data_IF_976636916853
#
_entry.id   IF_976636916853
#
_cell.length_a   1.000
_cell.length_b   1.000
_cell.length_c   1.000
_cell.angle_alpha   90.00
_cell.angle_beta   90.00
_cell.angle_gamma   90.00
#
_symmetry.space_group_name_H-M   'P 1'
#
loop_
_entity.id
_entity.type
_entity.pdbx_description
1 polymer ?
#
# COMPACT_ATOMS: atom_id res chain seq x y z
N UNK A 1 54.99 -15.94 12.12
CA UNK A 1 55.16 -15.16 13.24
C UNK A 1 54.06 -15.55 14.55
N UNK A 2 54.57 -15.45 15.61
CA UNK A 2 53.61 -15.91 17.38
C UNK A 2 53.18 -14.55 17.83
N UNK A 3 52.48 -14.91 18.98
CA UNK A 3 52.04 -14.05 20.19
C UNK A 3 50.74 -13.41 19.63
N UNK A 4 49.75 -12.93 20.14
CA UNK A 4 48.95 -13.66 21.56
C UNK A 4 48.64 -12.15 22.35
N UNK A 5 47.50 -12.52 23.03
CA UNK A 5 46.77 -13.59 23.50
C UNK A 5 45.87 -12.91 24.18
N UNK A 6 44.47 -14.04 24.36
CA UNK A 6 43.33 -13.78 25.46
C UNK A 6 43.09 -12.99 26.32
N UNK A 7 41.65 -12.05 26.85
CA UNK A 7 40.76 -12.37 27.22
C UNK A 7 39.62 -12.16 27.46
N UNK A 8 38.48 -12.75 27.76
CA UNK A 8 37.38 -12.88 28.94
C UNK A 8 37.18 -11.40 29.15
N UNK A 9 35.77 -11.02 28.91
CA UNK A 9 34.10 -11.88 28.90
C UNK A 9 33.95 -11.52 29.89
N UNK A 10 32.99 -10.75 29.93
CA UNK A 10 31.98 -10.07 30.96
C UNK A 10 31.23 -9.13 30.29
N UNK A 11 29.45 -9.23 29.82
CA UNK A 11 28.64 -9.03 30.75
C UNK A 11 28.57 -8.41 32.31
N UNK A 12 28.10 -7.31 32.30
CA UNK A 12 26.68 -7.40 33.57
C UNK A 12 25.74 -5.98 34.01
N UNK A 13 24.67 -6.01 33.70
CA UNK A 13 23.84 -5.30 34.00
C UNK A 13 23.27 -5.02 35.38
N UNK A 14 23.36 -3.65 35.91
CA UNK A 14 22.77 -2.80 36.83
C UNK A 14 22.54 -3.41 38.02
N UNK A 15 22.62 -3.16 39.64
CA UNK A 15 21.39 -2.32 40.16
C UNK A 15 21.79 -1.26 40.71
N UNK A 16 20.97 -0.52 40.95
CA UNK A 16 19.94 0.54 42.14
C UNK A 16 20.55 1.00 43.86
N UNK A 17 20.38 2.06 43.96
CA UNK A 17 20.58 2.51 45.08
C UNK A 17 21.31 1.93 46.36
N UNK A 18 21.89 2.36 47.45
CA UNK A 18 21.76 2.30 48.73
C UNK A 18 22.22 3.85 49.30
N UNK A 19 21.86 3.84 50.27
CA UNK A 19 22.25 5.31 50.69
C UNK A 19 22.83 4.64 52.54
N UNK A 20 23.46 5.31 53.27
CA UNK A 20 24.14 5.45 54.75
C UNK A 20 25.02 5.63 54.95
N UNK A 21 25.58 5.77 56.28
CA UNK A 21 26.96 6.29 57.11
C UNK A 21 27.04 7.57 57.28
N UNK A 22 26.44 8.73 58.20
CA UNK A 22 26.37 8.85 59.84
C UNK A 22 27.67 9.57 60.32
N UNK A 23 27.13 10.36 61.17
CA UNK A 23 27.63 11.36 61.50
C UNK A 23 28.86 11.03 63.10
N UNK A 24 30.01 10.94 62.94
CA UNK A 24 31.17 10.91 64.35
C UNK A 24 31.92 12.10 64.32
N UNK A 25 31.68 13.14 65.20
CA UNK A 25 32.71 13.36 66.53
C UNK A 25 33.99 13.28 66.23
N UNK A 26 34.88 13.54 66.59
CA UNK A 26 35.23 15.20 66.68
C UNK A 26 36.31 15.74 66.66
N UNK A 27 36.91 16.86 67.78
CA UNK A 27 36.84 18.16 67.76
C UNK A 27 38.00 19.32 67.92
N UNK A 28 38.21 20.33 68.26
CA UNK A 28 39.01 21.32 68.69
C UNK A 28 40.18 22.05 67.98
N UNK A 29 39.88 23.11 68.03
CA UNK A 29 40.69 24.14 67.79
C UNK A 29 41.56 23.75 65.82
N UNK A 30 42.38 25.16 65.45
CA UNK A 30 42.73 26.41 65.84
C UNK A 30 42.38 27.15 65.18
N UNK A 31 42.30 28.77 66.51
CA UNK A 31 42.00 29.81 65.68
C UNK A 31 43.50 30.69 64.99
N UNK A 32 43.25 31.66 64.00
CA UNK A 32 43.67 33.12 63.53
C UNK A 32 43.20 33.77 62.91
N UNK A 33 43.46 35.16 62.70
CA UNK A 33 42.04 36.32 63.00
C UNK A 33 41.94 37.16 62.14
N UNK A 34 40.77 37.93 62.81
CA UNK A 34 40.45 39.21 62.38
C UNK A 34 41.14 40.07 61.50
N UNK A 35 39.99 40.50 60.54
CA UNK A 35 40.36 41.71 59.58
C UNK A 35 38.74 42.11 59.54
N UNK A 36 38.45 43.32 60.09
CA UNK A 36 36.81 44.42 60.42
C UNK A 36 36.41 45.14 58.69
N UNK A 37 35.80 45.23 58.38
CA UNK A 37 34.74 45.95 57.70
C UNK A 37 35.29 45.73 56.11
N UNK A 38 34.49 46.32 54.97
CA UNK A 38 33.28 47.52 54.91
C UNK A 38 32.33 46.74 55.28
N UNK A 39 31.12 47.49 55.74
CA UNK A 39 29.38 47.13 55.56
C UNK A 39 28.79 46.74 54.73
N UNK A 40 27.60 45.88 54.64
CA UNK A 40 27.17 45.45 53.71
C UNK A 40 26.10 47.01 53.38
N UNK A 41 25.63 47.00 51.89
CA UNK A 41 25.21 47.92 51.35
C UNK A 41 23.90 47.77 51.81
N UNK A 42 22.91 48.39 52.34
CA UNK A 42 21.98 48.53 53.02
C UNK A 42 21.18 48.40 51.73
N UNK A 43 19.88 47.45 51.53
CA UNK A 43 18.78 47.29 50.39
C UNK A 43 17.85 48.38 50.76
N UNK A 44 16.97 48.91 50.20
CA UNK A 44 16.05 49.83 50.36
C UNK A 44 15.03 48.81 50.81
N UNK A 45 13.81 49.40 52.04
CA UNK A 45 12.86 48.72 52.85
C UNK A 45 11.78 48.38 51.96
N UNK A 46 12.03 47.86 50.74
CA UNK A 46 10.79 47.56 49.83
C UNK A 46 10.74 46.31 49.46
N UNK A 47 11.55 45.46 49.23
CA UNK A 47 11.78 43.96 48.60
C UNK A 47 10.64 43.23 49.29
N UNK A 48 9.96 43.24 50.04
CA UNK A 48 9.04 42.24 51.21
C UNK A 48 8.12 41.74 50.78
N UNK A 49 6.90 42.30 49.58
CA UNK A 49 6.09 42.13 49.14
C UNK A 49 6.48 41.56 47.39
N UNK A 50 6.81 41.54 46.38
CA UNK A 50 6.95 40.58 45.47
C UNK A 50 8.00 41.07 44.82
N UNK A 51 9.22 40.07 44.94
CA UNK A 51 10.71 40.58 44.06
C UNK A 51 10.84 39.04 43.83
N UNK A 52 11.30 39.24 42.17
CA UNK A 52 11.97 37.62 41.87
C UNK A 52 13.00 37.05 42.64
N UNK A 53 13.23 36.19 43.16
CA UNK A 53 14.73 35.57 43.56
C UNK A 53 16.23 36.09 43.25
N UNK A 54 17.23 36.60 43.69
CA UNK A 54 18.14 37.54 43.32
C UNK A 54 19.06 36.74 41.63
N UNK A 55 18.37 35.04 41.37
CA UNK A 55 18.73 34.89 39.95
C UNK A 55 17.72 34.47 38.90
N UNK A 56 16.56 35.31 39.33
CA UNK A 56 15.59 35.22 38.25
C UNK A 56 15.24 34.09 38.19
N UNK A 57 14.07 33.61 37.07
CA UNK A 57 13.42 32.52 36.54
C UNK A 57 13.93 32.09 35.84
N UNK A 58 14.23 30.11 35.67
CA UNK A 58 14.82 29.84 34.42
C UNK A 58 13.96 29.59 33.20
N UNK A 59 14.63 29.48 32.24
CA UNK A 59 14.37 30.06 30.79
C UNK A 59 12.76 28.80 30.54
N UNK A 60 11.77 29.53 30.49
CA UNK A 60 10.80 28.79 29.69
C UNK A 60 10.86 28.54 28.04
N UNK A 61 10.82 27.42 27.93
CA UNK A 61 10.49 27.30 26.53
C UNK A 61 9.27 27.61 25.85
N UNK A 62 9.46 28.33 25.21
CA UNK A 62 8.40 29.21 24.38
C UNK A 62 8.07 28.73 22.76
N UNK A 63 8.81 28.44 22.38
CA UNK A 63 9.52 27.96 21.06
C UNK A 63 8.42 26.43 20.85
N UNK A 64 7.67 26.21 19.36
CA UNK A 64 6.98 25.00 19.45
C UNK A 64 8.65 23.50 19.20
N UNK A 65 8.29 22.84 19.91
CA UNK A 65 9.38 21.67 19.82
C UNK A 65 8.45 20.78 19.11
N UNK A 66 8.24 21.06 17.74
CA UNK A 66 7.73 19.72 16.86
C UNK A 66 8.73 19.06 16.03
N UNK A 67 9.14 17.70 16.15
CA UNK A 67 10.02 17.69 15.14
C UNK A 67 9.69 16.82 13.91
N UNK A 68 10.26 17.16 12.75
CA UNK A 68 9.83 16.74 11.55
C UNK A 68 9.89 15.14 11.21
N UNK A 69 9.34 14.02 11.65
CA UNK A 69 9.64 12.87 11.99
C UNK A 69 8.83 12.25 10.53
N UNK A 70 10.29 11.32 10.08
CA UNK A 70 9.87 10.47 8.69
C UNK A 70 10.68 10.20 7.70
N UNK A 71 10.39 9.11 6.58
CA UNK A 71 11.50 9.69 5.78
C UNK A 71 11.57 10.70 4.92
N UNK A 72 12.60 10.93 3.95
CA UNK A 72 12.49 11.96 2.62
C UNK A 72 11.50 11.57 1.99
N UNK A 73 10.89 12.38 1.18
CA UNK A 73 9.36 12.67 0.25
C UNK A 73 10.09 11.10 -0.78
N UNK A 74 11.29 11.43 -1.34
CA UNK A 74 12.28 10.85 -2.27
C UNK A 74 12.19 9.44 -2.00
N UNK A 75 12.05 9.11 -0.31
CA UNK A 75 12.22 7.74 -0.73
C UNK A 75 10.91 6.93 -0.24
N UNK A 76 9.49 7.52 -0.38
CA UNK A 76 8.53 7.07 -0.68
C UNK A 76 7.91 6.95 -2.15
N UNK A 77 8.54 7.63 -2.99
CA UNK A 77 8.56 7.88 -4.29
C UNK A 77 8.92 6.45 -4.86
N UNK A 78 10.21 5.90 -4.32
CA UNK A 78 11.32 5.38 -5.05
C UNK A 78 10.48 3.76 -4.63
N UNK A 79 10.17 3.94 -3.04
CA UNK A 79 9.42 2.55 -2.58
C UNK A 79 8.16 2.23 -3.07
N UNK A 80 7.23 3.10 -3.55
CA UNK A 80 6.05 3.10 -4.34
C UNK A 80 6.69 2.71 -6.29
N UNK A 81 7.68 3.11 -6.78
CA UNK A 81 7.74 2.93 -7.70
C UNK A 81 8.41 1.53 -7.75
N UNK A 82 9.19 0.94 -7.27
CA UNK A 82 9.72 -0.31 -6.87
C UNK A 82 8.82 -1.24 -6.18
N UNK A 83 7.42 -1.16 -6.04
CA UNK A 83 6.35 -1.92 -5.85
C UNK A 83 5.98 -2.10 -6.91
N UNK A 84 5.69 -0.87 -7.78
CA UNK A 84 4.68 -1.38 -8.93
C UNK A 84 5.49 -2.10 -9.88
N UNK A 85 6.68 -1.72 -10.25
CA UNK A 85 7.51 -2.51 -10.82
C UNK A 85 7.39 -3.70 -10.59
N UNK A 86 7.81 -3.87 -9.45
CA UNK A 86 7.79 -5.66 -9.19
C UNK A 86 6.51 -6.46 -9.32
N UNK A 87 5.30 -5.40 -9.17
CA UNK A 87 3.64 -6.03 -9.27
C UNK A 87 3.82 -6.37 -11.21
N UNK A 88 4.35 -5.31 -11.86
CA UNK A 88 4.41 -5.52 -13.54
C UNK A 88 5.16 -6.67 -13.61
N UNK A 89 6.29 -6.78 -13.31
CA UNK A 89 7.03 -7.98 -13.33
C UNK A 89 6.19 -9.38 -13.31
N UNK A 90 5.63 -9.46 -11.98
CA UNK A 90 4.82 -10.69 -11.82
C UNK A 90 3.32 -11.02 -12.57
N UNK A 91 3.15 -9.72 -13.42
CA UNK A 91 1.74 -9.59 -13.85
C UNK A 91 2.21 -10.24 -15.31
N UNK A 92 3.46 -9.68 -15.75
CA UNK A 92 3.58 -10.45 -17.23
C UNK A 92 4.07 -11.70 -17.41
N UNK A 93 4.47 -12.18 -16.50
CA UNK A 93 4.33 -13.70 -16.63
C UNK A 93 3.54 -14.20 -16.59
N UNK A 94 2.61 -14.20 -16.00
CA UNK A 94 0.65 -14.55 -16.00
C UNK A 94 0.11 -14.71 -17.02
N UNK A 95 0.64 -13.28 -17.63
CA UNK A 95 0.02 -12.52 -19.24
C UNK A 95 0.43 -13.85 -20.46
N UNK A 96 1.50 -14.65 -19.81
CA UNK A 96 2.47 -15.39 -20.98
C UNK A 96 1.29 -16.92 -20.76
N UNK A 97 1.27 -17.07 -19.34
CA UNK A 97 0.26 -18.47 -19.21
C UNK A 97 -0.73 -18.11 -19.93
N UNK A 98 -1.38 -17.44 -20.02
CA UNK A 98 -2.79 -16.70 -20.12
C UNK A 98 -3.41 -16.62 -21.84
N UNK A 99 -2.02 -16.14 -22.30
CA UNK A 99 -2.05 -16.37 -24.32
C UNK A 99 -1.92 -17.62 -24.52
N UNK A 100 -1.00 -18.84 -23.78
CA UNK A 100 -1.26 -20.04 -24.09
C UNK A 100 -2.15 -20.72 -23.84
N UNK A 101 -2.86 -20.62 -22.75
CA UNK A 101 -4.48 -21.26 -22.51
C UNK A 101 -5.65 -20.70 -23.34
N UNK A 102 -5.86 -19.18 -23.99
CA UNK A 102 -6.48 -18.52 -24.48
C UNK A 102 -5.78 -18.72 -26.17
N UNK A 103 -4.72 -19.08 -26.29
CA UNK A 103 -4.19 -20.19 -28.08
C UNK A 103 -4.82 -21.52 -27.62
N UNK A 104 -4.79 -22.24 -26.80
CA UNK A 104 -5.39 -23.83 -26.74
C UNK A 104 -6.88 -23.55 -26.94
N UNK A 105 -7.48 -22.76 -26.04
CA UNK A 105 -9.15 -22.27 -26.44
C UNK A 105 -9.43 -22.34 -27.43
N UNK A 106 -8.71 -21.15 -28.32
CA UNK A 106 -8.76 -21.05 -29.70
C UNK A 106 -8.13 -21.84 -30.61
N UNK A 107 -7.09 -22.97 -30.59
CA UNK A 107 -7.13 -24.11 -31.39
C UNK A 107 -8.91 -24.94 -31.35
N UNK A 108 -8.86 -25.13 -29.93
CA UNK A 108 -10.27 -26.18 -29.74
C UNK A 108 -11.44 -25.80 -30.34
N UNK A 109 -11.56 -24.31 -30.22
CA UNK A 109 -12.86 -24.12 -31.63
C UNK A 109 -12.56 -24.26 -32.78
N UNK A 110 -11.53 -23.69 -33.14
CA UNK A 110 -11.12 -23.86 -34.84
C UNK A 110 -11.34 -24.86 -35.36
N UNK A 111 -10.85 -26.21 -34.46
CA UNK A 111 -11.68 -27.66 -34.61
C UNK A 111 -12.70 -28.05 -34.71
N UNK A 112 -13.82 -27.49 -33.56
CA UNK A 112 -15.28 -27.91 -33.79
C UNK A 112 -15.69 -26.60 -34.75
N UNK A 113 -15.41 -25.82 -35.25
CA UNK A 113 -16.25 -24.54 -36.01
C UNK A 113 -16.91 -25.58 -36.89
N UNK A 114 -16.04 -25.91 -38.11
CA UNK A 114 -15.88 -26.34 -39.28
C UNK A 114 -17.32 -27.59 -39.34
N UNK A 115 -17.38 -28.12 -37.98
CA UNK A 115 -18.54 -29.39 -37.68
C UNK A 115 -19.71 -28.65 -37.44
N UNK A 116 -19.72 -27.62 -36.51
CA UNK A 116 -20.77 -27.19 -35.48
C UNK A 116 -21.58 -25.97 -36.99
N UNK A 117 -20.89 -25.68 -37.92
CA UNK A 117 -21.15 -24.66 -39.28
C UNK A 117 -22.13 -25.63 -40.04
N UNK A 118 -21.29 -26.73 -40.22
CA UNK A 118 -22.22 -27.94 -41.37
C UNK A 118 -22.92 -28.09 -40.79
N UNK A 119 -23.09 -28.31 -39.44
CA UNK A 119 -25.07 -28.70 -38.92
C UNK A 119 -26.13 -27.33 -38.82
N UNK A 120 -25.60 -26.23 -38.55
CA UNK A 120 -26.13 -24.92 -38.28
C UNK A 120 -26.80 -24.57 -40.33
N UNK A 121 -25.59 -24.45 -41.07
CA UNK A 121 -25.71 -24.79 -42.94
C UNK A 121 -26.62 -25.91 -42.86
N UNK A 122 -27.01 -27.11 -42.61
CA UNK A 122 -28.01 -28.02 -42.61
C UNK A 122 -29.29 -28.03 -42.25
N UNK A 123 -29.59 -27.01 -41.38
CA UNK A 123 -30.69 -27.18 -40.39
C UNK A 123 -31.49 -25.69 -41.12
N UNK A 124 -30.45 -24.69 -41.76
CA UNK A 124 -30.81 -23.40 -42.58
C UNK A 124 -31.50 -23.86 -43.70
N UNK A 125 -30.76 -24.74 -44.37
CA UNK A 125 -31.04 -25.42 -45.67
C UNK A 125 -32.32 -26.10 -45.58
N UNK A 126 -32.90 -26.60 -44.54
CA UNK A 126 -34.20 -27.60 -44.33
C UNK A 126 -35.54 -26.35 -43.89
N UNK A 127 -34.79 -25.58 -43.47
CA UNK A 127 -36.11 -24.35 -43.27
C UNK A 127 -36.32 -23.20 -44.00
N UNK A 128 -34.80 -23.19 -44.66
CA UNK A 128 -35.35 -22.00 -46.02
C UNK A 128 -35.98 -22.79 -47.40
N UNK A 129 -36.37 -24.30 -47.43
CA UNK A 129 -36.75 -24.76 -48.37
C UNK A 129 -38.37 -25.20 -47.72
N UNK A 130 -38.96 -25.23 -46.79
CA UNK A 130 -39.92 -25.18 -45.79
C UNK A 130 -40.52 -24.07 -45.91
N UNK A 131 -40.24 -23.24 -45.74
CA UNK A 131 -40.14 -21.52 -46.17
C UNK A 131 -40.31 -21.03 -47.75
N UNK A 132 -39.70 -21.69 -48.33
CA UNK A 132 -39.97 -21.64 -49.60
C UNK A 132 -41.68 -22.38 -50.36
N UNK A 133 -41.59 -23.22 -49.92
CA UNK A 133 -42.94 -24.50 -50.29
C UNK A 133 -44.32 -24.08 -49.81
N UNK A 134 -43.97 -23.19 -48.79
CA UNK A 134 -45.35 -22.46 -48.41
C UNK A 134 -45.11 -21.01 -48.70
N UNK A 135 -44.34 -20.55 -49.10
CA UNK A 135 -44.54 -19.14 -49.83
C UNK A 135 -44.83 -19.51 -50.97
N UNK A 136 -44.31 -20.38 -51.82
CA UNK A 136 -44.87 -21.10 -53.16
C UNK A 136 -46.62 -21.49 -53.15
N UNK A 137 -46.97 -22.36 -51.76
CA UNK A 137 -48.36 -22.30 -51.81
C UNK A 137 -48.97 -21.43 -51.76
N UNK A 138 -48.88 -20.36 -51.22
CA UNK A 138 -49.38 -18.97 -51.04
C UNK A 138 -49.41 -17.99 -52.75
N UNK A 139 -48.75 -18.51 -53.37
CA UNK A 139 -48.30 -17.14 -54.52
C UNK A 139 -47.30 -16.59 -54.58
N UNK A 140 -46.60 -16.72 -53.59
CA UNK A 140 -45.41 -15.04 -53.41
C UNK A 140 -43.99 -16.49 -53.54
N UNK A 141 -43.39 -15.97 -54.74
CA UNK A 141 -42.06 -16.54 -54.65
C UNK A 141 -41.12 -15.76 -55.05
N UNK A 142 -40.80 -14.48 -55.27
CA UNK A 142 -40.19 -13.28 -55.21
C UNK A 142 -38.81 -13.09 -54.56
N UNK A 143 -37.51 -12.66 -55.62
CA UNK A 143 -36.72 -13.01 -54.41
C UNK A 143 -36.59 -11.35 -54.92
N UNK A 144 -36.36 -10.87 -53.06
CA UNK A 144 -36.15 -9.43 -52.77
C UNK A 144 -34.79 -8.58 -52.99
N UNK A 145 -33.94 -9.10 -53.44
CA UNK A 145 -32.53 -8.86 -53.86
C UNK A 145 -32.37 -9.46 -55.38
N UNK A 146 -31.74 -8.70 -56.04
CA UNK A 146 -31.62 -8.86 -57.68
C UNK A 146 -30.46 -9.88 -57.96
N UNK A 147 -29.18 -9.94 -57.03
CA UNK A 147 -28.51 -10.39 -56.72
C UNK A 147 -28.70 -12.06 -56.34
N UNK A 148 -27.99 -13.03 -57.67
CA UNK A 148 -27.74 -14.62 -57.40
C UNK A 148 -27.29 -15.26 -56.32
N UNK A 149 -26.39 -13.97 -55.41
CA UNK A 149 -26.32 -14.51 -54.20
C UNK A 149 -27.26 -15.08 -52.98
N UNK A 150 -27.37 -16.22 -52.84
CA UNK A 150 -27.80 -16.84 -51.26
C UNK A 150 -27.67 -15.92 -50.26
N UNK A 151 -28.49 -15.05 -49.61
CA UNK A 151 -28.86 -14.49 -48.34
C UNK A 151 -29.43 -15.14 -47.61
N UNK A 152 -29.06 -15.20 -46.12
CA UNK A 152 -29.88 -16.10 -45.35
C UNK A 152 -30.92 -15.12 -44.56
N UNK A 153 -32.48 -15.24 -44.32
CA UNK A 153 -33.28 -14.89 -44.29
C UNK A 153 -33.00 -13.85 -42.99
N UNK A 154 -33.40 -12.79 -42.39
CA UNK A 154 -33.22 -12.23 -41.47
C UNK A 154 -34.43 -12.75 -40.79
N UNK A 155 -35.41 -12.93 -40.65
CA UNK A 155 -36.81 -13.14 -39.95
C UNK A 155 -37.04 -14.33 -40.33
N UNK A 156 -37.08 -15.24 -39.38
CA UNK A 156 -37.80 -16.92 -39.26
C UNK A 156 -39.19 -16.44 -38.60
N UNK A 157 -40.36 -17.63 -39.27
CA UNK A 157 -41.48 -16.95 -39.09
C UNK A 157 -41.42 -18.09 -37.25
N UNK A 158 -41.07 -17.21 -36.04
CA UNK A 158 -41.54 -17.90 -34.99
C UNK A 158 -42.93 -18.14 -34.40
N UNK A 159 -43.29 -19.18 -34.02
CA UNK A 159 -45.02 -19.54 -33.64
C UNK A 159 -45.20 -18.38 -32.57
N UNK A 160 -46.66 -18.02 -32.78
CA UNK A 160 -47.26 -17.27 -31.80
C UNK A 160 -47.45 -17.73 -30.47
N UNK A 161 -47.38 -18.63 -30.03
CA UNK A 161 -47.43 -19.38 -29.05
C UNK A 161 -45.82 -20.22 -28.52
N UNK A 162 -45.17 -19.85 -28.22
CA UNK A 162 -44.07 -20.82 -27.06
C UNK A 162 -44.86 -21.32 -26.12
N UNK A 163 -44.37 -22.90 -26.40
CA UNK A 163 -44.79 -23.32 -24.93
C UNK A 163 -43.47 -23.52 -24.31
N UNK A 164 -44.42 -23.29 -22.68
CA UNK A 164 -43.25 -22.74 -21.59
C UNK A 164 -42.70 -24.35 -20.67
#
# INVERSE_FOLDING_TARGET
>A
MFNQKERVGSLITVPTHVTTVTRSTSPFLDFEPIALTPNPPTLPPSCLRICPQRGGYAQVQYKRNLPARGFKPWVYMVGMHAIMAYGFYKYFHGVREQRELSREKMWSRLYLTPLLQAEEDRDQVRRYYADQARAKALGIEDKVYNSERFIRPTFAITPSNVTQ
#
